data_IF_770990980098
#
_entry.id   IF_770990980098
#
_cell.length_a   1.000
_cell.length_b   1.000
_cell.length_c   1.000
_cell.angle_alpha   90.00
_cell.angle_beta   90.00
_cell.angle_gamma   90.00
#
_symmetry.space_group_name_H-M   'P 1'
#
loop_
_entity.id
_entity.type
_entity.pdbx_description
1 polymer ?
#
# COMPACT_ATOMS: atom_id res chain seq x y z
N UNK A 1 -62.66 -58.18 10.19
CA UNK A 1 -63.42 -56.93 11.42
C UNK A 1 -61.76 -56.97 12.38
N UNK A 2 -61.17 -56.17 12.19
CA UNK A 2 -60.71 -55.73 13.75
C UNK A 2 -61.18 -54.41 14.12
N UNK A 3 -61.27 -54.76 15.46
CA UNK A 3 -62.11 -53.35 16.42
C UNK A 3 -61.32 -52.72 16.28
N UNK A 4 -61.26 -51.46 15.77
CA UNK A 4 -60.64 -49.92 15.38
C UNK A 4 -60.00 -49.67 16.73
N UNK A 5 -59.07 -48.83 16.78
CA UNK A 5 -58.21 -48.67 17.70
C UNK A 5 -58.93 -46.84 18.15
N UNK A 6 -59.02 -46.76 19.55
CA UNK A 6 -59.58 -45.34 19.86
C UNK A 6 -59.04 -44.64 18.66
N UNK A 7 -59.48 -43.52 18.41
CA UNK A 7 -58.69 -42.56 18.17
C UNK A 7 -58.52 -41.86 18.94
N UNK A 8 -56.98 -41.10 19.71
CA UNK A 8 -56.58 -40.58 20.27
C UNK A 8 -57.47 -38.95 20.31
N UNK A 9 -58.46 -38.91 21.28
CA UNK A 9 -58.61 -37.40 21.31
C UNK A 9 -57.91 -36.28 21.31
N UNK A 10 -58.04 -35.07 20.26
CA UNK A 10 -57.23 -34.03 20.68
C UNK A 10 -57.51 -33.59 22.33
N UNK A 11 -56.45 -33.67 22.93
CA UNK A 11 -57.00 -33.54 24.03
C UNK A 11 -57.50 -31.77 23.67
N UNK A 12 -58.36 -31.20 24.54
CA UNK A 12 -58.77 -30.46 24.53
C UNK A 12 -57.56 -29.19 25.00
N UNK A 13 -56.66 -28.22 24.09
CA UNK A 13 -56.07 -27.50 24.94
C UNK A 13 -55.98 -26.66 26.17
N UNK A 14 -57.23 -26.51 26.49
CA UNK A 14 -58.07 -26.06 27.74
C UNK A 14 -58.20 -26.73 28.69
N UNK A 15 -58.34 -27.90 28.70
CA UNK A 15 -58.41 -29.06 29.92
C UNK A 15 -57.45 -30.55 30.40
N UNK A 16 -56.30 -29.13 30.01
CA UNK A 16 -54.88 -30.24 30.63
C UNK A 16 -54.86 -29.90 32.19
N UNK A 17 -54.25 -30.96 33.12
CA UNK A 17 -54.36 -30.84 34.47
C UNK A 17 -53.30 -29.37 34.73
N UNK A 18 -53.43 -28.80 35.42
CA UNK A 18 -52.46 -27.75 35.93
C UNK A 18 -50.83 -28.40 36.19
N UNK A 19 -50.72 -28.99 36.32
CA UNK A 19 -48.89 -29.88 36.20
C UNK A 19 -48.53 -29.83 35.03
N UNK A 20 -49.27 -29.80 34.29
CA UNK A 20 -48.93 -30.32 32.66
C UNK A 20 -48.87 -29.03 31.92
N UNK A 21 -49.30 -27.81 32.38
CA UNK A 21 -49.27 -26.03 31.79
C UNK A 21 -47.84 -25.71 31.99
N UNK A 22 -48.02 -25.91 33.29
CA UNK A 22 -46.76 -25.84 33.85
C UNK A 22 -45.31 -26.70 33.94
N UNK A 23 -45.67 -27.82 33.51
CA UNK A 23 -44.57 -28.41 32.83
C UNK A 23 -43.92 -27.84 31.33
N UNK A 24 -44.65 -27.95 30.68
CA UNK A 24 -45.01 -27.47 28.98
C UNK A 24 -44.52 -25.56 29.52
N UNK A 25 -45.29 -24.96 29.98
CA UNK A 25 -44.58 -23.38 30.10
C UNK A 25 -43.04 -23.61 30.16
N UNK A 26 -42.56 -24.40 31.63
CA UNK A 26 -41.02 -24.77 31.67
C UNK A 26 -40.04 -25.17 30.63
N UNK A 27 -40.87 -26.01 30.25
CA UNK A 27 -39.61 -26.57 29.05
C UNK A 27 -39.82 -25.57 27.58
N UNK A 28 -41.03 -24.69 27.25
CA UNK A 28 -40.93 -23.81 26.75
C UNK A 28 -39.89 -22.88 26.73
N UNK A 29 -39.79 -22.48 28.33
CA UNK A 29 -38.92 -21.44 28.51
C UNK A 29 -37.45 -21.89 28.56
N UNK A 30 -37.39 -22.80 29.05
CA UNK A 30 -35.79 -23.49 28.80
C UNK A 30 -35.03 -23.62 27.18
N UNK A 31 -36.13 -24.33 26.11
CA UNK A 31 -35.69 -23.79 25.19
C UNK A 31 -35.75 -22.43 24.17
N UNK A 32 -36.48 -21.62 24.97
CA UNK A 32 -36.34 -20.69 24.33
C UNK A 32 -34.86 -20.02 24.70
N UNK A 33 -34.78 -19.78 26.47
CA UNK A 33 -33.50 -19.88 27.12
C UNK A 33 -32.31 -20.61 26.34
N UNK A 34 -32.58 -21.31 25.70
CA UNK A 34 -31.22 -22.31 25.25
C UNK A 34 -31.37 -21.63 24.01
N UNK A 35 -32.20 -21.52 23.12
CA UNK A 35 -31.47 -20.94 21.93
C UNK A 35 -31.25 -19.18 21.73
N UNK A 36 -31.91 -18.64 22.41
CA UNK A 36 -31.53 -17.19 23.07
C UNK A 36 -29.80 -16.93 23.21
N UNK A 37 -29.35 -17.85 24.15
CA UNK A 37 -28.08 -18.10 25.28
C UNK A 37 -27.23 -18.83 23.47
N UNK A 38 -27.97 -19.45 22.80
CA UNK A 38 -26.59 -20.18 21.29
C UNK A 38 -26.64 -19.15 20.43
N UNK A 39 -27.50 -18.19 20.50
CA UNK A 39 -27.57 -17.38 19.39
C UNK A 39 -26.75 -16.04 20.07
N UNK A 40 -26.67 -15.35 21.28
CA UNK A 40 -26.26 -14.72 21.61
C UNK A 40 -24.69 -14.82 21.45
N UNK A 41 -24.36 -16.06 22.00
CA UNK A 41 -22.93 -16.91 22.26
C UNK A 41 -22.53 -16.48 20.73
N UNK A 42 -23.39 -17.38 19.86
CA UNK A 42 -22.81 -16.84 18.32
C UNK A 42 -22.93 -15.46 17.60
N UNK A 43 -23.13 -14.85 17.81
CA UNK A 43 -23.62 -13.05 17.78
C UNK A 43 -22.22 -12.79 18.10
N UNK A 44 -21.94 -12.98 19.44
CA UNK A 44 -20.39 -12.69 20.06
C UNK A 44 -19.28 -13.06 19.21
N UNK A 45 -19.24 -14.23 19.54
CA UNK A 45 -17.80 -14.61 18.54
C UNK A 45 -17.75 -14.32 16.83
N UNK A 46 -19.02 -14.25 16.49
CA UNK A 46 -18.91 -13.89 15.17
C UNK A 46 -18.10 -12.28 14.92
N UNK A 47 -19.01 -11.62 15.90
CA UNK A 47 -18.48 -10.17 16.10
C UNK A 47 -16.97 -9.85 16.34
N UNK A 48 -16.94 -10.57 17.56
CA UNK A 48 -15.27 -10.61 17.61
C UNK A 48 -14.34 -11.32 16.89
N UNK A 49 -14.47 -12.14 15.72
CA UNK A 49 -13.75 -12.81 14.96
C UNK A 49 -13.81 -12.01 13.92
N UNK A 50 -14.94 -11.01 13.07
CA UNK A 50 -15.08 -9.78 12.80
C UNK A 50 -13.72 -9.13 12.60
N UNK A 51 -14.17 -8.66 14.20
CA UNK A 51 -12.99 -7.62 14.27
C UNK A 51 -11.44 -7.70 14.11
N UNK A 52 -11.23 -9.25 14.02
CA UNK A 52 -9.74 -9.44 13.91
C UNK A 52 -9.47 -9.69 12.52
N UNK A 53 -10.21 -9.97 11.84
CA UNK A 53 -10.38 -9.99 10.67
C UNK A 53 -10.11 -8.39 10.01
N UNK A 54 -11.14 -7.66 10.11
CA UNK A 54 -10.96 -5.95 10.11
C UNK A 54 -9.29 -5.58 10.22
N UNK A 55 -8.92 -5.87 11.45
CA UNK A 55 -7.69 -5.50 12.02
C UNK A 55 -6.41 -6.26 11.26
N UNK A 56 -6.48 -7.82 10.65
CA UNK A 56 -5.73 -8.14 9.93
C UNK A 56 -5.60 -7.60 8.48
N UNK A 57 -7.03 -7.32 7.82
CA UNK A 57 -6.91 -6.57 6.83
C UNK A 57 -6.31 -5.48 6.90
N UNK A 58 -6.13 -4.96 7.57
CA UNK A 58 -5.68 -3.30 7.67
C UNK A 58 -4.41 -3.53 7.92
N UNK A 59 -4.08 -4.54 8.18
CA UNK A 59 -2.75 -4.34 8.65
C UNK A 59 -1.57 -5.47 7.60
N UNK A 60 -2.52 -6.06 6.71
CA UNK A 60 -1.86 -6.46 5.38
C UNK A 60 -1.72 -5.36 4.46
N UNK A 61 -2.79 -4.56 4.46
CA UNK A 61 -3.06 -3.31 3.52
C UNK A 61 -1.94 -2.65 3.75
N UNK A 62 -1.31 -1.88 5.39
CA UNK A 62 -0.43 -0.82 5.61
C UNK A 62 1.13 -1.71 5.40
N UNK A 63 1.11 -2.91 5.52
CA UNK A 63 2.61 -4.00 5.03
C UNK A 63 2.64 -4.36 3.70
N UNK A 64 1.88 -3.94 2.18
CA UNK A 64 1.85 -3.74 1.70
C UNK A 64 2.45 -2.60 1.14
N UNK A 65 1.45 -1.42 1.33
CA UNK A 65 2.11 -0.04 1.39
C UNK A 65 3.50 -0.20 1.41
N UNK A 66 3.78 -0.50 2.51
CA UNK A 66 5.22 -0.39 3.42
C UNK A 66 6.39 -1.44 2.38
N UNK A 67 5.64 -2.16 1.61
CA UNK A 67 6.80 -2.84 1.08
C UNK A 67 6.59 -2.25 -0.39
N UNK A 68 5.64 -1.84 -0.92
CA UNK A 68 5.91 -1.28 -2.10
C UNK A 68 6.63 0.27 -2.21
N UNK A 69 6.66 1.27 -1.02
CA UNK A 69 7.12 2.35 -0.81
C UNK A 69 9.24 2.30 -0.56
N UNK A 70 9.14 0.31 -0.35
CA UNK A 70 10.65 -0.24 -0.48
C UNK A 70 11.24 -0.23 -1.41
N UNK A 71 10.09 -1.06 -2.43
CA UNK A 71 10.41 -1.30 -3.60
C UNK A 71 10.92 0.12 -4.46
N UNK A 72 10.23 0.98 -4.42
CA UNK A 72 9.83 1.52 -5.20
C UNK A 72 11.42 3.04 -5.04
N UNK A 73 11.69 3.11 -3.33
CA UNK A 73 13.17 3.24 -3.28
C UNK A 73 14.57 2.52 -3.47
N UNK A 74 13.97 1.04 -3.75
CA UNK A 74 15.49 0.48 -3.87
C UNK A 74 15.70 0.67 -5.70
N UNK A 75 14.74 0.82 -6.52
CA UNK A 75 14.69 1.53 -7.89
C UNK A 75 15.08 2.49 -8.01
N UNK A 76 14.69 3.74 -7.48
CA UNK A 76 15.21 4.53 -7.00
C UNK A 76 16.88 4.98 -7.15
N UNK A 77 17.18 3.79 -6.21
CA UNK A 77 18.75 3.87 -5.15
C UNK A 77 19.22 3.74 -6.52
N UNK A 78 19.01 2.58 -7.09
CA UNK A 78 19.92 1.32 -7.89
C UNK A 78 19.86 2.65 -9.50
N UNK A 79 18.91 3.35 -9.53
CA UNK A 79 19.18 4.05 -10.68
C UNK A 79 20.24 4.99 -10.07
N UNK A 80 20.21 6.05 -8.88
CA UNK A 80 20.95 6.78 -8.42
C UNK A 80 22.35 6.29 -8.28
N UNK A 81 22.76 4.85 -8.20
CA UNK A 81 24.02 4.21 -7.36
C UNK A 81 24.64 4.55 -9.22
N UNK A 82 23.66 4.03 -10.15
CA UNK A 82 24.28 4.12 -11.72
C UNK A 82 24.78 4.85 -12.68
N UNK A 83 23.91 6.21 -11.90
CA UNK A 83 24.06 7.50 -12.14
C UNK A 83 25.59 7.84 -11.71
N UNK A 84 25.99 7.89 -10.80
CA UNK A 84 27.05 8.08 -9.98
C UNK A 84 28.12 7.36 -10.67
N UNK A 85 27.88 5.93 -10.76
CA UNK A 85 29.33 5.36 -10.99
C UNK A 85 29.01 5.84 -12.88
N UNK A 86 28.26 6.01 -13.63
CA UNK A 86 28.94 6.57 -15.07
C UNK A 86 29.40 8.04 -15.07
N UNK A 87 28.84 8.89 -14.33
CA UNK A 87 29.93 10.33 -13.55
C UNK A 87 31.46 10.06 -13.35
N UNK A 88 31.57 9.04 -12.44
CA UNK A 88 32.65 8.72 -11.89
C UNK A 88 33.99 8.40 -13.21
N UNK A 89 32.74 7.14 -14.11
CA UNK A 89 34.10 7.02 -14.98
C UNK A 89 34.56 7.70 -15.93
N UNK A 90 33.22 9.23 -16.76
CA UNK A 90 33.52 9.90 -17.29
C UNK A 90 34.50 10.65 -16.79
N UNK A 91 34.26 11.16 -15.51
CA UNK A 91 35.70 12.15 -15.17
C UNK A 91 36.59 11.14 -14.97
N UNK A 92 37.05 9.93 -15.06
CA UNK A 92 38.36 9.52 -14.66
C UNK A 92 38.87 9.54 -16.05
N UNK A 93 37.79 9.14 -17.26
CA UNK A 93 38.74 9.10 -18.41
C UNK A 93 38.88 10.60 -19.22
N UNK A 94 37.87 11.80 -18.29
CA UNK A 94 38.02 12.84 -18.35
C UNK A 94 39.86 13.50 -18.34
N UNK A 95 40.01 12.80 -16.88
CA UNK A 95 41.14 13.23 -16.22
C UNK A 95 42.28 12.48 -17.17
N UNK A 96 42.04 11.82 -17.38
CA UNK A 96 43.33 10.44 -17.76
C UNK A 96 43.62 10.79 -19.35
N UNK A 97 42.95 11.59 -20.08
CA UNK A 97 42.92 11.76 -21.60
C UNK A 97 42.70 12.88 -22.17
N UNK A 98 43.36 13.67 -22.34
CA UNK A 98 43.07 15.22 -22.85
C UNK A 98 42.00 15.43 -24.15
N UNK A 99 42.39 14.35 -24.71
CA UNK A 99 41.46 14.57 -25.97
C UNK A 99 40.09 14.02 -25.63
N UNK A 100 40.00 13.03 -24.84
CA UNK A 100 38.27 12.70 -24.48
C UNK A 100 37.83 13.23 -23.63
N UNK A 101 38.81 14.42 -22.86
CA UNK A 101 37.78 15.53 -22.64
C UNK A 101 37.83 16.58 -23.35
N UNK A 102 38.31 16.93 -24.69
CA UNK A 102 37.46 17.85 -25.14
C UNK A 102 36.37 17.17 -25.45
N UNK A 103 36.51 16.06 -26.09
CA UNK A 103 35.12 14.89 -26.71
C UNK A 103 33.98 15.35 -26.09
N UNK A 104 34.42 14.71 -23.96
CA UNK A 104 33.31 15.06 -23.57
C UNK A 104 32.17 16.04 -23.17
N UNK A 105 33.73 17.57 -23.13
CA UNK A 105 32.79 18.53 -23.06
C UNK A 105 32.10 19.13 -24.03
N UNK A 106 32.61 18.92 -25.60
CA UNK A 106 31.48 19.02 -26.16
C UNK A 106 30.26 18.57 -26.30
N UNK A 107 30.24 17.52 -26.34
CA UNK A 107 29.36 16.32 -26.45
C UNK A 107 28.14 17.02 -25.19
N UNK A 108 28.51 16.81 -23.70
CA UNK A 108 28.03 17.43 -22.96
C UNK A 108 27.09 19.03 -23.16
N UNK A 109 28.31 19.75 -23.41
CA UNK A 109 27.42 21.48 -24.50
C UNK A 109 26.32 21.21 -24.61
N UNK A 110 26.41 20.42 -26.05
CA UNK A 110 25.42 20.15 -26.76
C UNK A 110 24.19 19.33 -26.03
N UNK A 111 24.19 18.37 -25.69
CA UNK A 111 22.96 18.00 -24.82
C UNK A 111 22.16 18.65 -23.67
N UNK A 112 23.32 19.45 -22.63
CA UNK A 112 22.84 20.25 -21.77
C UNK A 112 22.12 21.52 -22.17
N UNK A 113 22.41 22.18 -23.48
CA UNK A 113 21.62 23.25 -23.70
C UNK A 113 20.58 22.69 -24.70
N UNK A 114 20.31 21.20 -24.87
CA UNK A 114 19.38 21.16 -26.02
C UNK A 114 18.24 20.37 -24.87
N UNK A 115 18.47 19.80 -23.92
CA UNK A 115 17.57 19.64 -23.02
C UNK A 115 17.02 20.80 -22.23
N UNK A 116 17.81 21.50 -21.77
CA UNK A 116 17.86 22.86 -20.77
C UNK A 116 16.33 23.56 -21.33
N UNK A 117 16.84 23.44 -22.99
CA UNK A 117 15.69 24.24 -23.75
C UNK A 117 14.48 23.80 -23.70
N UNK A 118 14.47 22.66 -23.98
CA UNK A 118 13.42 21.47 -24.22
C UNK A 118 12.32 21.67 -22.71
N UNK A 119 13.00 21.58 -21.70
CA UNK A 119 13.22 21.45 -20.01
C UNK A 119 12.20 23.08 -20.29
N UNK A 120 13.24 23.50 -20.25
CA UNK A 120 12.32 26.07 -20.30
C UNK A 120 11.09 25.69 -21.31
N UNK A 121 10.80 25.05 -22.40
CA UNK A 121 9.54 25.37 -23.05
C UNK A 121 8.40 24.05 -22.70
N UNK A 122 9.33 22.81 -22.20
CA UNK A 122 8.02 21.85 -21.28
C UNK A 122 7.65 22.78 -19.94
N UNK A 123 8.34 23.91 -19.43
CA UNK A 123 8.10 24.15 -17.83
C UNK A 123 8.45 23.45 -16.85
N UNK A 124 9.19 22.19 -16.93
CA UNK A 124 9.54 21.19 -15.92
C UNK A 124 10.57 21.93 -15.60
N UNK A 125 11.44 23.13 -16.45
CA UNK A 125 12.33 23.96 -15.49
C UNK A 125 12.40 25.59 -15.24
N UNK A 126 12.14 26.01 -14.67
CA UNK A 126 12.11 27.81 -14.25
C UNK A 126 12.59 28.43 -14.99
N UNK A 127 14.04 27.76 -15.17
CA UNK A 127 15.30 28.76 -15.71
C UNK A 127 17.03 27.85 -15.13
N UNK A 128 18.06 27.68 -16.41
CA UNK A 128 18.83 27.65 -16.62
C UNK A 128 19.79 27.34 -15.33
N UNK A 129 19.92 26.03 -14.93
CA UNK A 129 20.50 25.93 -13.38
C UNK A 129 21.90 25.89 -13.01
N UNK A 130 22.45 26.45 -14.26
CA UNK A 130 23.97 26.88 -14.25
C UNK A 130 24.09 28.61 -13.45
N UNK A 131 22.63 29.08 -13.61
CA UNK A 131 22.57 30.58 -13.29
C UNK A 131 22.04 30.49 -11.88
N UNK A 132 21.66 29.37 -11.34
CA UNK A 132 20.97 29.32 -9.88
C UNK A 132 21.68 29.41 -9.16
N UNK A 133 21.95 30.21 -8.24
CA UNK A 133 22.71 30.78 -7.30
C UNK A 133 22.54 29.66 -5.84
N UNK A 134 22.05 29.00 -5.91
CA UNK A 134 21.64 27.86 -5.06
C UNK A 134 22.35 26.35 -5.25
N UNK A 135 21.77 26.29 -6.34
CA UNK A 135 22.64 25.19 -7.05
C UNK A 135 24.08 25.46 -7.15
N UNK A 136 25.11 26.65 -7.25
CA UNK A 136 25.71 27.19 -7.39
C UNK A 136 26.78 26.95 -6.39
N UNK A 137 26.09 27.00 -5.07
CA UNK A 137 26.96 26.38 -3.72
C UNK A 137 26.51 25.27 -2.87
N UNK A 138 25.50 24.48 -3.72
CA UNK A 138 25.52 23.23 -3.31
C UNK A 138 26.23 22.10 -4.00
N UNK A 139 26.20 22.68 -5.10
CA UNK A 139 27.20 21.26 -6.25
C UNK A 139 28.18 22.09 -7.06
N UNK A 140 29.01 22.58 -6.34
CA UNK A 140 30.66 22.87 -6.70
C UNK A 140 31.18 22.36 -8.10
N UNK A 141 31.25 21.20 -7.96
CA UNK A 141 31.71 19.95 -8.76
C UNK A 141 31.45 20.43 -10.36
N UNK A 142 29.65 19.92 -9.55
CA UNK A 142 29.03 20.29 -11.16
C UNK A 142 28.71 21.33 -12.36
N UNK A 143 28.61 22.38 -11.10
CA UNK A 143 28.94 23.78 -11.34
C UNK A 143 30.09 24.09 -12.12
N UNK A 144 31.05 23.95 -11.46
CA UNK A 144 32.48 24.36 -12.70
C UNK A 144 32.30 23.28 -13.97
N UNK A 145 31.91 22.00 -13.99
CA UNK A 145 31.84 21.22 -14.86
C UNK A 145 31.01 22.20 -16.17
N UNK A 146 29.85 22.50 -16.15
CA UNK A 146 28.64 23.34 -16.43
C UNK A 146 29.78 24.15 -17.20
N UNK A 147 30.47 24.97 -16.37
CA UNK A 147 30.82 25.90 -16.61
C UNK A 147 31.76 25.82 -17.79
N UNK A 148 32.57 24.75 -17.58
CA UNK A 148 33.89 24.58 -18.02
C UNK A 148 33.64 24.03 -19.55
N UNK A 149 32.46 23.47 -19.78
CA UNK A 149 31.71 22.98 -21.05
C UNK A 149 31.42 24.31 -21.93
N UNK A 150 30.44 25.15 -21.16
CA UNK A 150 29.72 25.75 -22.00
C UNK A 150 31.21 26.95 -22.45
N UNK A 151 31.73 27.02 -21.85
CA UNK A 151 33.10 27.60 -22.25
C UNK A 151 33.99 27.14 -23.41
N UNK A 152 34.14 25.87 -23.50
CA UNK A 152 34.75 24.98 -24.46
C UNK A 152 34.24 25.17 -25.83
#
# INVERSE_FOLDING_TARGET
MFPGRPVPQQQNPWELAPEVYVARGRNLGRDEGFQQGRNAGWNQAVRQANQVIEQQQQMIEDLQQQLQARVELEEYNQQVLLCSVYLDAIESLRDENPEARKAILRAFKKRYLRETEESLKDGTLHGQIHQDAQFLREAPRTSRFIHEALMS
#
